data_IF_887411567846
#
_entry.id   IF_887411567846
#
_cell.length_a   1.000
_cell.length_b   1.000
_cell.length_c   1.000
_cell.angle_alpha   90.00
_cell.angle_beta   90.00
_cell.angle_gamma   90.00
#
_symmetry.space_group_name_H-M   'P 1'
#
loop_
_entity.id
_entity.type
_entity.pdbx_description
1 polymer ?
#
# COMPACT_ATOMS: atom_id res chain seq x y z
N UNK A 1 -8.40 -19.61 -1.77
CA UNK A 1 -8.10 -20.83 -2.91
C UNK A 1 -8.84 -20.77 -4.11
N UNK A 2 -8.03 -20.19 -4.94
CA UNK A 2 -8.32 -20.36 -6.48
C UNK A 2 -8.52 -22.11 -6.77
N UNK A 3 -9.31 -22.12 -7.39
CA UNK A 3 -9.19 -22.80 -9.09
C UNK A 3 -10.21 -23.69 -9.62
N UNK A 4 -10.99 -23.70 -10.19
CA UNK A 4 -12.48 -24.12 -11.09
C UNK A 4 -12.03 -25.67 -11.68
N UNK A 5 -13.18 -26.42 -11.75
CA UNK A 5 -13.69 -27.68 -12.02
C UNK A 5 -14.27 -27.54 -13.59
N UNK A 6 -12.99 -28.76 -14.22
CA UNK A 6 -12.86 -28.93 -15.60
C UNK A 6 -14.40 -29.55 -15.68
N UNK A 7 -14.80 -29.55 -17.19
CA UNK A 7 -15.82 -30.02 -18.14
C UNK A 7 -15.37 -31.23 -17.87
N UNK A 8 -16.21 -32.35 -18.21
CA UNK A 8 -15.55 -33.78 -18.62
C UNK A 8 -17.11 -34.81 -19.49
N UNK A 9 -16.91 -34.65 -20.75
CA UNK A 9 -17.92 -35.87 -21.63
C UNK A 9 -17.06 -37.33 -21.78
N UNK A 10 -18.12 -37.89 -21.40
CA UNK A 10 -18.30 -39.42 -21.33
C UNK A 10 -19.61 -39.75 -22.34
N UNK A 11 -19.21 -40.22 -23.56
CA UNK A 11 -20.50 -41.24 -23.85
C UNK A 11 -19.59 -43.00 -23.92
N UNK A 12 -20.59 -43.43 -23.58
CA UNK A 12 -20.90 -45.06 -23.16
C UNK A 12 -21.89 -45.63 -23.74
N UNK A 13 -21.97 -46.65 -24.11
CA UNK A 13 -23.23 -47.21 -25.15
C UNK A 13 -23.50 -48.95 -24.39
N UNK A 14 -24.80 -49.18 -24.48
CA UNK A 14 -25.41 -50.79 -24.67
C UNK A 14 -25.85 -51.03 -23.69
N UNK A 15 -27.26 -51.93 -23.71
CA UNK A 15 -27.80 -53.12 -23.95
C UNK A 15 -28.51 -53.73 -22.94
N UNK A 16 -29.76 -54.54 -23.91
CA UNK A 16 -30.28 -55.53 -22.34
C UNK A 16 -31.65 -55.17 -21.52
N UNK A 17 -32.35 -56.13 -21.93
CA UNK A 17 -33.38 -57.10 -22.46
C UNK A 17 -34.67 -57.11 -22.52
N UNK A 18 -35.16 -57.56 -23.06
CA UNK A 18 -36.54 -58.52 -23.14
C UNK A 18 -37.47 -58.83 -22.12
N UNK A 19 -38.77 -58.65 -22.43
CA UNK A 19 -40.05 -59.90 -22.47
C UNK A 19 -41.06 -59.58 -23.09
N UNK A 20 -41.87 -60.84 -23.64
CA UNK A 20 -42.83 -61.17 -24.63
C UNK A 20 -43.81 -61.42 -24.12
N UNK A 21 -45.22 -61.50 -24.33
CA UNK A 21 -46.31 -62.25 -24.23
C UNK A 21 -47.30 -62.57 -25.41
N UNK A 22 -47.34 -63.59 -25.96
CA UNK A 22 -48.35 -64.48 -27.59
C UNK A 22 -49.55 -64.45 -27.10
N UNK A 23 -50.27 -64.85 -28.26
CA UNK A 23 -51.36 -65.79 -28.72
C UNK A 23 -52.60 -64.80 -28.91
N UNK A 24 -53.52 -65.18 -29.77
CA UNK A 24 -53.84 -66.74 -30.46
C UNK A 24 -54.55 -66.31 -31.94
N UNK A 25 -54.62 -67.32 -32.63
CA UNK A 25 -56.01 -67.35 -33.58
C UNK A 25 -56.32 -66.43 -34.50
N UNK A 26 -56.44 -67.29 -35.84
CA UNK A 26 -56.49 -68.15 -36.86
C UNK A 26 -57.63 -67.89 -38.03
N UNK A 27 -56.69 -68.38 -39.14
CA UNK A 27 -57.29 -68.06 -40.38
C UNK A 27 -58.38 -69.17 -40.70
N UNK A 28 -59.29 -68.56 -41.46
CA UNK A 28 -60.41 -68.89 -42.65
C UNK A 28 -60.97 -68.47 -43.56
N UNK A 29 -60.48 -69.33 -44.48
CA UNK A 29 -60.95 -68.87 -46.00
C UNK A 29 -62.61 -69.01 -46.31
N UNK A 30 -63.06 -68.15 -47.12
CA UNK A 30 -64.37 -68.37 -48.37
C UNK A 30 -65.59 -68.89 -47.85
N UNK A 31 -66.26 -68.15 -48.18
CA UNK A 31 -67.65 -68.33 -49.05
C UNK A 31 -67.81 -67.19 -50.28
N UNK A 32 -68.84 -67.43 -51.47
CA UNK A 32 -68.89 -66.84 -52.49
C UNK A 32 -69.96 -66.18 -52.97
N UNK A 33 -70.29 -65.35 -53.63
CA UNK A 33 -71.97 -65.26 -54.14
C UNK A 33 -72.43 -64.26 -53.82
N UNK A 34 -73.58 -63.45 -53.96
CA UNK A 34 -73.96 -63.29 -55.56
C UNK A 34 -74.55 -61.97 -55.95
N UNK A 35 -75.05 -61.36 -56.67
CA UNK A 35 -75.54 -60.98 -57.51
C UNK A 35 -75.85 -59.20 -56.81
N UNK A 36 -75.83 -58.07 -57.69
CA UNK A 36 -76.52 -58.24 -59.33
C UNK A 36 -76.24 -55.93 -58.80
N UNK A 37 -75.68 -55.55 -60.34
CA UNK A 37 -76.53 -55.16 -61.10
C UNK A 37 -76.96 -53.79 -60.60
N UNK A 38 -76.97 -52.70 -60.83
CA UNK A 38 -77.33 -50.91 -62.06
C UNK A 38 -76.52 -50.37 -61.44
N UNK A 39 -76.37 -49.12 -62.62
CA UNK A 39 -77.45 -48.10 -62.74
C UNK A 39 -75.86 -46.72 -62.24
N UNK A 40 -75.88 -45.76 -63.32
CA UNK A 40 -75.51 -44.67 -63.41
C UNK A 40 -75.04 -43.59 -62.25
N UNK A 41 -73.89 -43.71 -61.98
CA UNK A 41 -73.52 -42.40 -60.77
C UNK A 41 -72.03 -42.06 -61.89
N UNK A 42 -72.21 -40.91 -61.48
CA UNK A 42 -71.63 -39.73 -61.61
C UNK A 42 -69.75 -40.09 -60.94
N UNK A 43 -68.70 -40.63 -61.93
CA UNK A 43 -67.67 -41.10 -60.64
C UNK A 43 -66.94 -39.59 -60.42
N UNK A 44 -67.20 -39.76 -59.07
CA UNK A 44 -66.26 -38.35 -58.04
C UNK A 44 -65.18 -38.66 -58.99
N UNK A 45 -64.33 -38.05 -59.17
CA UNK A 45 -62.49 -37.56 -58.80
C UNK A 45 -62.11 -36.99 -57.91
N UNK A 46 -61.89 -37.59 -56.95
CA UNK A 46 -61.04 -37.67 -55.53
C UNK A 46 -59.78 -37.81 -55.59
N UNK A 47 -58.94 -37.14 -54.94
CA UNK A 47 -57.67 -37.10 -55.01
C UNK A 47 -57.49 -37.50 -53.91
N UNK A 48 -57.41 -38.91 -52.89
CA UNK A 48 -57.09 -39.12 -52.05
C UNK A 48 -55.46 -38.59 -51.26
N UNK A 49 -55.98 -37.96 -50.04
CA UNK A 49 -54.64 -37.33 -49.50
C UNK A 49 -54.43 -37.85 -48.04
N UNK A 50 -53.81 -38.57 -47.89
CA UNK A 50 -53.15 -38.96 -46.38
C UNK A 50 -52.32 -37.86 -45.87
N UNK A 51 -52.94 -37.64 -44.61
CA UNK A 51 -52.72 -36.83 -43.74
C UNK A 51 -51.95 -36.99 -42.38
N UNK A 52 -50.87 -36.63 -42.01
CA UNK A 52 -50.31 -36.49 -40.56
C UNK A 52 -50.04 -35.45 -40.06
N UNK A 53 -50.96 -34.70 -39.78
CA UNK A 53 -50.52 -33.39 -38.86
C UNK A 53 -50.12 -33.38 -38.10
N UNK A 54 -48.66 -32.74 -37.19
CA UNK A 54 -48.71 -33.07 -35.71
C UNK A 54 -49.64 -32.00 -35.21
N UNK A 55 -49.93 -32.28 -33.58
CA UNK A 55 -50.80 -31.67 -33.14
C UNK A 55 -50.13 -30.22 -32.68
N UNK A 56 -50.73 -28.89 -32.51
CA UNK A 56 -49.91 -27.64 -32.60
C UNK A 56 -49.53 -28.27 -30.78
N UNK A 57 -47.83 -27.18 -30.59
CA UNK A 57 -47.46 -27.51 -29.37
C UNK A 57 -48.22 -26.66 -28.28
N UNK A 58 -48.56 -27.12 -27.47
CA UNK A 58 -49.29 -27.02 -25.91
C UNK A 58 -48.38 -25.95 -25.10
N UNK A 59 -48.74 -24.64 -25.23
CA UNK A 59 -48.53 -23.67 -24.38
C UNK A 59 -48.89 -23.96 -23.09
N UNK A 60 -48.51 -25.07 -22.28
CA UNK A 60 -49.16 -25.11 -20.89
C UNK A 60 -48.52 -23.49 -20.12
N UNK A 61 -49.23 -23.00 -19.07
CA UNK A 61 -48.71 -22.27 -18.70
C UNK A 61 -48.02 -22.76 -17.25
N UNK A 62 -46.52 -22.07 -17.43
CA UNK A 62 -45.32 -22.07 -16.86
C UNK A 62 -45.60 -21.70 -14.86
N UNK A 63 -45.96 -22.94 -14.14
CA UNK A 63 -46.28 -22.58 -12.36
C UNK A 63 -44.86 -21.85 -11.65
N UNK A 64 -44.93 -20.66 -11.15
CA UNK A 64 -43.98 -19.80 -10.10
C UNK A 64 -43.92 -20.40 -8.96
N UNK A 65 -42.49 -20.47 -8.80
CA UNK A 65 -42.39 -20.82 -7.17
C UNK A 65 -42.87 -20.35 -6.23
N UNK A 66 -44.00 -20.63 -5.57
CA UNK A 66 -44.87 -19.56 -4.56
C UNK A 66 -42.76 -19.16 -3.51
N UNK A 67 -42.74 -17.72 -2.84
CA UNK A 67 -42.07 -17.12 -2.67
C UNK A 67 -42.61 -17.69 -0.78
N UNK A 68 -42.55 -18.66 -0.11
CA UNK A 68 -42.98 -19.22 1.04
C UNK A 68 -41.38 -19.18 1.55
N UNK A 69 -41.34 -17.97 2.35
CA UNK A 69 -40.17 -18.00 3.59
C UNK A 69 -40.55 -19.11 3.92
N UNK A 70 -38.92 -19.50 4.01
CA UNK A 70 -38.49 -20.74 4.35
C UNK A 70 -38.87 -21.08 6.15
N UNK A 71 -39.57 -22.12 6.38
CA UNK A 71 -39.79 -22.21 8.55
C UNK A 71 -39.05 -22.35 8.97
N UNK A 72 -37.71 -22.24 8.54
CA UNK A 72 -36.50 -22.04 9.31
C UNK A 72 -36.34 -20.40 9.89
N UNK A 73 -36.88 -19.85 9.25
CA UNK A 73 -36.74 -18.65 9.48
C UNK A 73 -37.79 -18.23 11.25
N UNK A 74 -38.50 -18.90 11.18
CA UNK A 74 -39.64 -18.78 12.18
C UNK A 74 -39.28 -19.86 13.56
N UNK A 75 -38.92 -21.04 13.24
CA UNK A 75 -38.04 -21.95 14.39
C UNK A 75 -36.26 -21.34 15.08
N UNK A 76 -35.76 -20.72 14.07
CA UNK A 76 -34.39 -20.28 14.84
C UNK A 76 -35.21 -19.00 16.10
N UNK A 77 -34.53 -19.30 17.05
CA UNK A 77 -34.34 -17.84 18.01
C UNK A 77 -32.80 -17.15 17.53
N UNK A 78 -33.56 -16.09 17.13
CA UNK A 78 -32.35 -15.19 17.16
C UNK A 78 -32.16 -13.81 18.25
N UNK A 79 -31.34 -13.52 19.33
CA UNK A 79 -31.26 -12.58 19.87
C UNK A 79 -31.50 -11.20 19.54
N UNK A 80 -32.64 -10.47 20.14
CA UNK A 80 -32.69 -9.10 19.64
C UNK A 80 -32.22 -7.99 19.92
N UNK A 81 -31.88 -7.27 19.17
CA UNK A 81 -31.14 -5.72 19.66
C UNK A 81 -31.73 -5.43 20.79
N UNK A 82 -32.80 -5.69 21.24
CA UNK A 82 -33.23 -4.96 22.18
C UNK A 82 -33.10 -5.82 23.51
N UNK A 83 -32.89 -7.06 23.33
CA UNK A 83 -32.76 -7.88 24.47
C UNK A 83 -30.82 -8.20 24.90
N UNK A 84 -30.19 -7.45 23.64
CA UNK A 84 -28.63 -7.30 23.87
C UNK A 84 -28.42 -6.00 24.50
N UNK A 85 -29.21 -5.36 24.31
CA UNK A 85 -29.01 -3.75 24.56
C UNK A 85 -29.85 -3.35 25.90
N UNK A 86 -30.58 -4.19 26.85
CA UNK A 86 -30.82 -4.20 27.99
C UNK A 86 -30.30 -4.55 29.00
N UNK A 87 -30.31 -3.31 29.94
CA UNK A 87 -29.11 -3.10 30.68
C UNK A 87 -29.83 -3.65 32.18
N UNK A 88 -29.16 -4.64 32.46
CA UNK A 88 -29.62 -5.88 33.98
C UNK A 88 -29.00 -4.66 34.97
N UNK A 89 -30.31 -4.69 36.09
CA UNK A 89 -30.03 -4.06 37.05
C UNK A 89 -29.07 -4.91 38.14
N UNK A 90 -28.32 -3.90 38.66
CA UNK A 90 -27.82 -5.07 39.41
C UNK A 90 -28.25 -5.13 41.04
N UNK A 91 -28.54 -6.59 40.40
CA UNK A 91 -29.34 -6.55 41.79
C UNK A 91 -28.77 -7.45 43.13
N UNK A 92 -28.11 -6.03 43.70
CA UNK A 92 -26.79 -6.24 45.06
C UNK A 92 -27.72 -6.12 46.16
N UNK A 93 -26.84 -6.81 46.85
CA UNK A 93 -27.19 -7.00 49.10
C UNK A 93 -27.33 -5.36 49.16
N UNK A 94 -28.25 -5.21 50.29
CA UNK A 94 -28.57 -3.82 50.63
C UNK A 94 -27.35 -2.74 50.62
N UNK A 95 -26.29 -3.30 51.20
CA UNK A 95 -25.10 -3.09 51.98
C UNK A 95 -24.12 -3.13 50.62
N UNK A 96 -24.43 -3.21 49.49
CA UNK A 96 -23.57 -3.77 48.32
C UNK A 96 -22.06 -4.53 48.85
N UNK A 97 -22.61 -5.15 49.73
CA UNK A 97 -21.63 -6.38 50.05
C UNK A 97 -20.56 -5.41 50.94
N UNK A 98 -20.28 -4.44 51.23
CA UNK A 98 -19.16 -3.49 51.58
C UNK A 98 -19.39 -3.98 53.01
N UNK A 99 -18.81 -5.11 53.77
CA UNK A 99 -18.88 -5.37 55.51
C UNK A 99 -18.10 -4.30 55.77
N UNK A 100 -18.70 -3.17 56.73
CA UNK A 100 -17.62 -2.69 57.83
C UNK A 100 -17.39 -3.17 59.05
N UNK A 101 -16.22 -3.82 59.26
CA UNK A 101 -15.61 -4.70 60.28
C UNK A 101 -15.27 -3.77 61.52
N UNK A 102 -16.01 -3.56 62.57
CA UNK A 102 -16.31 -2.81 63.92
C UNK A 102 -15.44 -3.25 64.96
N UNK A 103 -15.28 -4.66 64.54
CA UNK A 103 -14.52 -5.88 65.82
C UNK A 103 -12.96 -5.45 65.52
N UNK A 104 -11.90 -5.51 64.29
CA UNK A 104 -10.41 -6.02 64.79
C UNK A 104 -10.32 -4.22 64.11
N UNK A 105 -9.52 -3.72 65.09
CA UNK A 105 -9.00 -2.04 65.19
C UNK A 105 -7.98 -2.28 63.90
N UNK A 106 -7.08 -3.12 63.51
CA UNK A 106 -6.08 -3.38 62.52
C UNK A 106 -6.68 -2.99 60.84
N UNK A 107 -7.96 -3.69 60.85
CA UNK A 107 -8.01 -3.98 59.61
C UNK A 107 -8.35 -2.59 58.75
N UNK A 108 -8.71 -1.53 59.22
CA UNK A 108 -8.39 -0.57 58.44
C UNK A 108 -7.70 0.71 59.18
N UNK A 109 -6.51 -0.01 59.77
CA UNK A 109 -4.91 0.91 60.19
C UNK A 109 -4.33 1.02 59.69
N UNK A 110 -3.99 2.45 59.39
CA UNK A 110 -3.12 3.01 58.25
C UNK A 110 -1.98 3.75 59.49
N UNK A 111 -0.65 3.61 59.12
CA UNK A 111 0.27 3.89 59.40
C UNK A 111 0.30 5.58 59.21
N UNK A 112 -0.07 6.22 60.27
CA UNK A 112 0.66 8.29 59.78
C UNK A 112 1.48 8.24 59.47
N UNK A 113 2.63 7.81 59.52
CA UNK A 113 4.23 7.95 58.94
C UNK A 113 4.70 7.56 57.86
N UNK A 114 4.12 7.08 57.13
CA UNK A 114 4.20 6.78 55.54
C UNK A 114 3.37 7.29 54.69
N UNK A 115 4.31 7.80 53.32
CA UNK A 115 3.63 8.49 52.48
C UNK A 115 3.05 7.62 51.46
N UNK A 116 1.73 6.98 51.96
CA UNK A 116 1.14 6.01 51.08
C UNK A 116 0.99 6.51 49.50
N UNK A 117 1.92 5.85 48.49
CA UNK A 117 1.71 5.71 47.41
C UNK A 117 0.06 4.78 46.83
N UNK A 118 -0.93 5.74 46.49
CA UNK A 118 -2.09 4.96 46.00
C UNK A 118 -1.96 3.99 44.87
N UNK A 119 -2.10 2.87 44.29
CA UNK A 119 -2.05 2.14 42.77
C UNK A 119 -2.68 3.23 41.92
N UNK A 120 -2.46 3.34 41.08
CA UNK A 120 -2.51 3.94 40.07
C UNK A 120 -3.73 3.56 39.34
N UNK A 121 -4.60 2.02 39.82
CA UNK A 121 -5.77 2.27 39.29
C UNK A 121 -6.99 2.31 40.32
N UNK A 122 -6.24 2.89 41.65
CA UNK A 122 -7.08 3.27 42.73
C UNK A 122 -7.44 4.60 42.41
N UNK A 123 -6.36 5.43 42.15
CA UNK A 123 -6.11 7.28 41.74
C UNK A 123 -6.71 6.97 40.26
N UNK A 124 -6.82 6.33 39.54
CA UNK A 124 -8.10 6.51 38.06
C UNK A 124 -9.18 6.21 38.48
N UNK A 125 -9.75 5.52 39.57
CA UNK A 125 -11.49 5.56 40.10
C UNK A 125 -11.73 6.13 40.92
N UNK A 126 -10.68 7.54 41.46
CA UNK A 126 -11.16 8.78 42.17
C UNK A 126 -10.56 9.40 41.45
N UNK A 127 -10.48 9.87 39.94
CA UNK A 127 -10.68 10.81 39.00
C UNK A 127 -12.52 10.85 38.89
N UNK A 128 -13.14 12.16 38.96
CA UNK A 128 -14.58 12.57 38.27
C UNK A 128 -14.46 12.27 37.55
N UNK A 129 -15.59 12.16 36.76
CA UNK A 129 -16.23 12.52 35.34
C UNK A 129 -16.12 13.43 34.71
N UNK A 130 -14.71 13.52 33.79
CA UNK A 130 -14.68 14.93 33.12
C UNK A 130 -14.92 14.85 32.10
N UNK A 131 -16.25 15.89 31.85
CA UNK A 131 -16.65 16.24 30.97
C UNK A 131 -16.02 16.04 29.68
N UNK A 132 -14.34 16.43 29.96
CA UNK A 132 -13.90 16.92 28.61
C UNK A 132 -13.69 15.47 27.77
N UNK A 133 -13.43 14.42 28.58
CA UNK A 133 -13.31 13.15 27.34
C UNK A 133 -14.38 12.86 26.43
N UNK A 134 -15.96 13.37 27.06
CA UNK A 134 -16.68 13.37 25.85
C UNK A 134 -16.28 13.96 24.41
N UNK A 135 -15.48 15.22 24.43
CA UNK A 135 -15.06 15.68 23.16
C UNK A 135 -14.04 14.93 22.85
N UNK A 136 -13.36 13.57 23.30
CA UNK A 136 -12.27 12.80 22.56
C UNK A 136 -12.52 12.83 21.09
N UNK A 137 -13.82 12.44 20.64
CA UNK A 137 -14.60 12.09 19.16
C UNK A 137 -13.68 13.44 18.55
N UNK A 138 -14.17 14.32 19.44
CA UNK A 138 -13.75 16.37 18.43
C UNK A 138 -12.36 16.15 18.46
N UNK A 139 -11.77 15.80 19.68
CA UNK A 139 -9.98 15.93 19.23
C UNK A 139 -9.68 15.49 18.16
N UNK A 140 -9.98 14.33 18.59
CA UNK A 140 -9.32 13.02 17.19
C UNK A 140 -10.04 13.28 15.50
N UNK A 141 -11.49 13.95 15.70
CA UNK A 141 -11.51 14.72 14.24
C UNK A 141 -10.01 15.44 13.42
N UNK A 142 -10.22 16.94 14.55
CA UNK A 142 -9.42 17.77 14.12
C UNK A 142 -8.03 17.29 13.69
N UNK A 143 -7.66 16.14 14.51
CA UNK A 143 -5.83 16.05 14.21
C UNK A 143 -5.61 15.12 12.78
N UNK A 144 -6.95 15.14 12.08
CA UNK A 144 -6.98 14.05 11.07
C UNK A 144 -6.28 14.60 10.18
N UNK A 145 -5.31 14.32 9.33
CA UNK A 145 -4.21 15.03 8.09
C UNK A 145 -4.89 15.29 7.38
N UNK A 146 -5.38 15.95 6.49
CA UNK A 146 -6.29 16.14 4.99
C UNK A 146 -5.08 16.81 3.97
N UNK A 147 -5.45 15.73 3.18
CA UNK A 147 -3.99 16.63 1.99
C UNK A 147 -4.34 17.71 0.77
N UNK A 148 -5.89 17.98 1.11
CA UNK A 148 -6.46 19.26 0.52
C UNK A 148 -6.26 20.45 1.55
N UNK A 149 -6.17 20.59 2.79
CA UNK A 149 -6.01 21.41 3.67
C UNK A 149 -4.82 21.65 4.28
N UNK A 150 -4.28 22.77 4.00
CA UNK A 150 -2.93 24.06 4.79
C UNK A 150 -3.30 24.16 6.09
N UNK A 151 -1.80 23.86 6.91
CA UNK A 151 -2.01 24.65 8.48
C UNK A 151 -1.97 25.89 7.98
N UNK A 152 -2.88 26.94 8.70
CA UNK A 152 -2.97 28.48 8.39
C UNK A 152 -1.40 28.94 8.99
N UNK A 153 -0.54 29.68 8.45
CA UNK A 153 0.66 30.68 8.68
C UNK A 153 0.01 31.87 8.64
N UNK A 154 0.54 31.97 10.33
CA UNK A 154 0.89 33.99 10.42
C UNK A 154 1.41 34.96 9.65
N UNK A 155 1.85 35.75 9.76
CA UNK A 155 2.24 36.70 9.06
C UNK A 155 3.50 37.48 10.03
N UNK A 156 4.69 36.66 9.74
CA UNK A 156 5.61 37.11 10.23
C UNK A 156 6.57 38.42 10.06
N UNK A 157 7.43 38.97 11.06
CA UNK A 157 8.24 40.09 10.22
C UNK A 157 8.88 40.15 9.15
N UNK A 158 9.35 38.67 8.67
CA UNK A 158 10.67 38.30 8.40
C UNK A 158 9.93 37.51 6.60
N UNK A 159 8.81 37.76 6.45
CA UNK A 159 8.01 37.55 4.99
C UNK A 159 8.87 38.11 3.91
N UNK A 160 9.41 39.01 4.04
CA UNK A 160 9.82 40.11 2.97
C UNK A 160 11.23 40.14 2.23
N UNK A 161 11.48 38.77 2.13
CA UNK A 161 13.20 38.40 2.20
C UNK A 161 13.04 38.04 0.60
N UNK A 162 12.13 37.54 -0.48
CA UNK A 162 12.30 36.51 -1.20
C UNK A 162 11.14 36.15 -2.14
N UNK A 163 9.57 36.82 -1.57
CA UNK A 163 8.75 36.61 -2.26
C UNK A 163 7.45 37.77 -2.86
N UNK A 164 7.97 39.26 -2.93
CA UNK A 164 6.89 39.83 -3.59
C UNK A 164 7.65 41.10 -4.15
N UNK A 165 8.42 40.76 -5.59
CA UNK A 165 9.36 41.99 -5.85
C UNK A 165 9.25 42.71 -7.26
N UNK A 166 8.03 42.04 -7.53
CA UNK A 166 7.41 42.56 -9.25
C UNK A 166 6.88 44.10 -9.23
N UNK A 167 6.33 44.15 -8.33
CA UNK A 167 5.24 45.38 -8.69
C UNK A 167 5.22 46.42 -7.66
N UNK A 168 6.47 47.11 -6.99
CA UNK A 168 6.99 48.17 -6.45
C UNK A 168 8.10 48.59 -6.23
N UNK A 169 8.30 49.66 -6.49
CA UNK A 169 9.25 50.77 -6.16
C UNK A 169 10.84 50.11 -6.90
N UNK A 170 11.17 50.41 -8.12
CA UNK A 170 12.42 51.71 -8.01
C UNK A 170 12.23 52.27 -7.24
N UNK A 171 13.50 51.83 -6.44
CA UNK A 171 14.21 53.00 -5.41
C UNK A 171 15.47 52.38 -5.60
N UNK A 172 17.34 51.94 -6.44
CA UNK A 172 17.99 51.52 -5.81
C UNK A 172 18.93 52.18 -4.59
N UNK A 173 17.98 53.07 -4.14
CA UNK A 173 18.94 54.20 -3.28
C UNK A 173 19.29 53.74 -1.80
N UNK A 174 17.87 53.19 -1.19
CA UNK A 174 17.79 52.68 0.57
C UNK A 174 18.40 51.73 0.68
N UNK A 175 18.90 50.71 0.03
CA UNK A 175 19.69 49.47 0.53
C UNK A 175 21.29 49.34 0.70
N UNK A 176 21.62 50.42 0.00
CA UNK A 176 23.14 51.03 -0.01
C UNK A 176 23.64 51.14 1.26
N UNK A 177 23.27 51.71 2.21
CA UNK A 177 23.95 52.89 3.01
C UNK A 177 23.87 51.64 4.41
N UNK A 178 23.30 50.97 4.79
CA UNK A 178 22.62 50.95 6.04
C UNK A 178 23.81 49.61 6.79
N UNK A 179 23.69 48.12 5.54
CA UNK A 179 23.88 47.16 5.36
C UNK A 179 25.62 47.03 4.89
N UNK A 180 25.96 47.91 4.56
CA UNK A 180 27.86 47.94 4.30
C UNK A 180 28.61 48.39 5.42
N UNK A 181 28.00 49.63 6.30
CA UNK A 181 28.71 50.60 7.11
C UNK A 181 28.53 49.43 8.42
N UNK A 182 27.84 48.57 8.50
CA UNK A 182 27.85 47.72 10.12
C UNK A 182 28.89 46.46 9.51
N UNK A 183 28.88 45.87 8.43
CA UNK A 183 29.78 44.80 7.79
C UNK A 183 30.67 45.21 7.36
N UNK A 184 31.56 46.58 7.28
CA UNK A 184 32.38 46.74 6.53
C UNK A 184 33.69 47.16 8.07
N UNK A 185 32.55 47.98 9.01
CA UNK A 185 33.16 48.14 10.63
C UNK A 185 33.79 46.87 10.96
N UNK A 186 32.87 45.82 10.68
CA UNK A 186 33.27 44.90 11.74
C UNK A 186 34.52 43.34 11.30
N UNK A 187 34.84 43.66 9.96
CA UNK A 187 35.64 43.18 9.09
C UNK A 187 36.56 44.08 9.23
N UNK A 188 38.06 43.99 10.04
CA UNK A 188 39.39 44.79 9.91
C UNK A 188 39.64 44.45 8.50
N UNK A 189 39.97 45.63 8.04
CA UNK A 189 40.99 45.91 6.63
C UNK A 189 42.01 44.83 7.03
N UNK A 190 42.40 43.61 7.51
CA UNK A 190 42.85 42.45 7.64
C UNK A 190 44.28 42.20 6.63
N UNK A 191 44.15 43.03 6.01
CA UNK A 191 44.67 42.07 4.16
C UNK A 191 45.80 43.26 3.96
N UNK A 192 45.98 44.09 4.75
CA UNK A 192 46.93 45.59 3.95
C UNK A 192 48.29 45.21 4.13
N UNK A 193 48.74 44.67 5.13
CA UNK A 193 49.81 44.42 5.25
C UNK A 193 50.74 42.78 5.17
N UNK A 194 51.72 42.37 5.03
CA UNK A 194 52.29 41.21 4.44
C UNK A 194 52.15 40.64 5.64
N UNK A 195 52.55 40.92 6.72
CA UNK A 195 52.20 39.88 7.66
C UNK A 195 50.94 39.59 8.48
N UNK A 196 50.11 40.63 8.35
CA UNK A 196 48.45 40.68 8.60
C UNK A 196 47.99 39.35 7.51
N UNK A 197 48.23 39.63 6.06
CA UNK A 197 47.85 38.50 5.29
C UNK A 197 48.47 37.15 6.03
N UNK A 198 49.90 37.01 6.11
CA UNK A 198 50.31 35.55 6.49
C UNK A 198 49.44 35.29 7.59
N UNK A 199 49.53 36.12 8.43
CA UNK A 199 48.52 35.78 9.94
C UNK A 199 47.17 35.12 9.82
N UNK A 200 46.15 35.85 8.65
CA UNK A 200 45.29 35.27 8.31
C UNK A 200 44.98 34.27 7.40
N UNK A 201 46.29 33.84 6.57
CA UNK A 201 46.51 32.33 5.99
C UNK A 201 46.33 31.62 6.97
N UNK A 202 47.27 31.76 7.95
CA UNK A 202 47.63 30.47 8.82
C UNK A 202 46.60 30.39 9.50
N UNK A 203 45.79 31.22 10.18
CA UNK A 203 44.49 31.42 11.07
C UNK A 203 43.28 30.62 9.99
N UNK A 204 43.04 30.50 9.02
CA UNK A 204 42.00 29.58 8.07
C UNK A 204 42.43 28.37 8.51
N UNK A 205 43.84 27.82 8.70
CA UNK A 205 44.08 26.40 8.53
C UNK A 205 43.57 25.95 10.00
N UNK A 206 43.92 27.07 11.26
CA UNK A 206 43.78 26.92 12.24
C UNK A 206 42.11 26.84 12.45
N UNK A 207 41.26 27.45 11.92
CA UNK A 207 39.72 27.25 12.11
C UNK A 207 39.14 26.17 11.52
N UNK A 208 40.06 25.64 10.29
CA UNK A 208 39.70 24.51 9.41
C UNK A 208 39.93 23.38 10.39
N UNK A 209 40.36 23.31 11.20
CA UNK A 209 40.44 22.01 12.25
C UNK A 209 39.87 21.86 12.94
N UNK A 210 39.46 23.07 13.65
CA UNK A 210 37.89 22.90 14.21
C UNK A 210 36.49 22.12 14.14
N UNK A 211 36.06 21.32 14.77
CA UNK A 211 34.83 20.69 14.07
C UNK A 211 33.74 21.62 14.07
N UNK A 212 33.22 21.39 13.11
CA UNK A 212 31.80 21.91 12.69
C UNK A 212 30.37 21.55 12.92
N UNK A 213 29.84 21.96 14.63
CA UNK A 213 29.04 21.55 14.93
C UNK A 213 27.56 21.89 14.38
N UNK A 214 27.36 23.51 14.01
CA UNK A 214 26.41 23.88 13.14
C UNK A 214 26.39 24.42 12.06
N UNK A 215 25.53 24.36 11.41
CA UNK A 215 25.12 25.04 9.90
C UNK A 215 25.40 26.62 10.10
N UNK A 216 25.49 27.14 9.41
CA UNK A 216 25.95 28.91 9.89
C UNK A 216 24.67 29.64 9.78
N UNK A 217 23.37 29.15 8.83
CA UNK A 217 22.27 29.60 8.57
C UNK A 217 21.02 28.67 9.01
N UNK A 218 21.25 27.62 9.17
CA UNK A 218 20.34 26.93 9.60
C UNK A 218 20.43 26.06 11.10
N UNK A 219 19.67 26.39 12.16
CA UNK A 219 19.64 26.38 13.63
C UNK A 219 19.06 24.49 13.35
N UNK A 220 19.75 23.54 14.18
CA UNK A 220 19.61 22.04 14.08
C UNK A 220 20.40 21.42 13.49
N UNK A 221 20.88 21.72 12.65
CA UNK A 221 21.79 21.29 11.58
C UNK A 221 23.05 20.51 11.89
N UNK A 222 23.33 19.29 12.31
CA UNK A 222 24.46 19.41 12.84
C UNK A 222 25.60 18.47 11.44
N UNK A 223 26.81 18.22 11.43
CA UNK A 223 27.78 17.92 10.65
C UNK A 223 27.38 16.48 10.79
N UNK A 224 27.73 15.91 10.29
CA UNK A 224 27.46 13.96 10.15
C UNK A 224 28.91 13.37 9.96
N UNK A 225 29.28 13.46 8.88
CA UNK A 225 30.75 13.47 8.27
C UNK A 225 32.34 14.61 7.91
N UNK A 226 32.98 14.72 8.13
CA UNK A 226 34.05 15.92 8.02
C UNK A 226 35.09 15.36 7.10
N UNK A 227 35.28 15.43 5.78
CA UNK A 227 36.31 15.42 4.66
C UNK A 227 37.53 16.43 4.35
N UNK A 228 38.69 16.09 5.36
CA UNK A 228 39.31 17.21 4.43
C UNK A 228 39.99 17.02 3.24
N UNK A 229 39.85 18.51 2.43
CA UNK A 229 40.80 18.27 1.54
C UNK A 229 42.30 18.38 0.69
N UNK A 230 42.70 17.67 0.97
CA UNK A 230 44.71 17.35 0.49
C UNK A 230 44.94 18.03 -0.82
N UNK A 231 45.77 18.27 -1.56
CA UNK A 231 46.13 18.61 -2.53
C UNK A 231 46.68 16.86 -3.23
N UNK A 232 46.19 16.78 -4.43
CA UNK A 232 46.57 15.19 -4.29
C UNK A 232 48.00 15.25 -5.08
N UNK A 233 48.79 14.20 -4.69
CA UNK A 233 50.45 14.05 -4.94
C UNK A 233 50.70 13.18 -5.57
N UNK A 234 49.77 12.52 -5.87
CA UNK A 234 50.28 10.58 -6.57
C UNK A 234 49.36 10.74 -7.78
N UNK A 235 47.98 10.84 -7.88
CA UNK A 235 47.59 11.33 -9.50
C UNK A 235 47.70 12.79 -10.03
N UNK A 236 48.48 13.61 -9.70
CA UNK A 236 48.45 15.00 -10.61
C UNK A 236 48.78 14.46 -11.96
N UNK A 237 49.82 13.38 -11.82
CA UNK A 237 51.22 13.13 -12.98
C UNK A 237 50.18 12.74 -14.09
N UNK A 238 48.44 12.51 -14.37
CA UNK A 238 48.01 11.65 -14.65
C UNK A 238 46.69 12.90 -15.61
N UNK A 239 46.62 12.68 -16.82
CA UNK A 239 45.61 13.63 -17.62
C UNK A 239 44.68 12.63 -17.06
N UNK A 240 43.73 13.72 -16.57
CA UNK A 240 41.99 12.81 -16.13
C UNK A 240 41.09 13.95 -17.32
N UNK A 241 39.97 13.17 -17.24
CA UNK A 241 38.84 13.76 -18.34
C UNK A 241 37.99 13.89 -17.15
N UNK A 242 37.53 14.24 -17.25
CA UNK A 242 35.78 14.69 -16.24
C UNK A 242 34.88 14.42 -17.47
N UNK A 243 34.13 13.58 -16.83
CA UNK A 243 32.81 13.36 -17.05
C UNK A 243 31.62 13.77 -16.59
N UNK A 244 30.77 14.77 -16.81
CA UNK A 244 29.70 15.04 -16.41
C UNK A 244 28.34 14.51 -17.12
N UNK A 245 27.50 14.40 -16.62
CA UNK A 245 26.12 13.91 -17.03
C UNK A 245 25.17 14.83 -16.82
N UNK A 246 24.99 15.88 -18.10
CA UNK A 246 23.50 16.90 -17.39
C UNK A 246 21.77 16.37 -17.10
N UNK A 247 21.90 15.12 -16.92
CA UNK A 247 20.65 14.41 -16.62
C UNK A 247 21.77 12.97 -16.24
N UNK A 248 20.24 12.60 -15.44
CA UNK A 248 20.45 10.77 -14.56
C UNK A 248 20.61 9.95 -16.02
N UNK A 249 22.18 9.37 -15.69
CA UNK A 249 22.77 8.24 -16.46
C UNK A 249 21.65 6.62 -16.81
N UNK A 250 20.41 6.58 -16.03
CA UNK A 250 20.05 5.28 -15.71
C UNK A 250 18.77 5.98 -15.53
N UNK A 251 17.90 6.51 -16.67
CA UNK A 251 16.73 6.70 -16.32
C UNK A 251 15.35 6.21 -16.46
N UNK A 252 15.83 4.66 -16.93
CA UNK A 252 14.64 3.77 -16.96
C UNK A 252 14.76 2.73 -16.18
N UNK A 253 16.23 2.68 -15.00
CA UNK A 253 15.47 1.87 -14.41
C UNK A 253 15.61 1.90 -12.49
N UNK A 254 14.33 1.18 -12.74
CA UNK A 254 13.71 1.57 -10.85
C UNK A 254 14.17 0.73 -10.21
N UNK A 255 15.05 -0.64 -10.56
CA UNK A 255 14.89 -1.37 -9.52
C UNK A 255 16.81 -1.68 -9.42
N UNK A 256 17.34 -1.49 -7.87
CA UNK A 256 18.89 -1.88 -7.78
C UNK A 256 19.64 -0.81 -8.38
N UNK A 257 19.10 0.31 -8.91
CA UNK A 257 19.57 1.36 -9.43
C UNK A 257 20.81 1.85 -8.56
N UNK A 258 21.33 2.09 -7.19
CA UNK A 258 22.62 2.54 -6.37
C UNK A 258 23.09 1.50 -6.88
N UNK A 259 23.10 0.27 -6.60
CA UNK A 259 24.47 -0.64 -7.40
C UNK A 259 24.52 -0.73 -8.31
N UNK A 260 23.56 -0.82 -9.54
CA UNK A 260 24.05 -0.31 -10.85
C UNK A 260 25.31 0.88 -11.11
N UNK A 261 24.36 1.76 -10.32
CA UNK A 261 25.42 3.03 -10.47
C UNK A 261 27.28 2.54 -10.05
N UNK A 262 26.85 1.92 -8.87
CA UNK A 262 28.42 1.84 -8.14
C UNK A 262 28.95 0.87 -8.90
N UNK A 263 28.62 -0.12 -10.16
CA UNK A 263 29.25 -1.27 -10.49
C UNK A 263 29.30 -0.90 -12.19
N UNK A 264 28.53 0.47 -12.35
CA UNK A 264 29.31 0.66 -13.92
C UNK A 264 30.30 1.36 -14.09
N UNK A 265 30.79 0.94 -15.36
CA UNK A 265 32.29 1.44 -15.96
C UNK A 265 32.19 2.10 -17.13
N UNK A 266 33.16 2.99 -17.10
CA UNK A 266 33.33 4.06 -18.06
C UNK A 266 33.97 4.07 -18.62
N UNK A 267 34.26 3.73 -20.03
CA UNK A 267 35.32 3.24 -21.09
C UNK A 267 35.20 4.36 -22.24
N UNK A 268 36.51 5.13 -22.37
CA UNK A 268 36.82 5.52 -23.59
C UNK A 268 36.89 4.42 -25.08
N UNK A 269 36.33 4.97 -25.81
CA UNK A 269 35.56 4.39 -26.95
C UNK A 269 36.58 5.62 -28.06
N UNK A 270 36.63 5.00 -29.28
CA UNK A 270 36.91 5.44 -30.93
C UNK A 270 36.38 5.38 -31.92
N UNK A 271 35.36 5.92 -32.70
CA UNK A 271 34.78 5.29 -34.00
C UNK A 271 35.93 6.05 -34.89
N UNK A 272 35.08 4.58 -35.56
CA UNK A 272 35.59 4.42 -37.18
C UNK A 272 36.42 6.26 -38.03
N UNK A 273 36.07 6.54 -37.93
CA UNK A 273 36.06 8.10 -38.35
C UNK A 273 37.20 8.91 -37.27
N UNK A 274 37.66 8.58 -35.98
CA UNK A 274 38.51 8.85 -35.22
C UNK A 274 38.09 9.89 -33.82
N UNK A 275 36.96 10.27 -34.10
CA UNK A 275 36.45 11.00 -33.17
C UNK A 275 36.34 10.24 -31.85
N UNK A 276 36.63 10.71 -30.64
CA UNK A 276 36.71 9.98 -28.99
C UNK A 276 35.37 10.03 -28.48
N UNK A 277 34.86 9.27 -27.98
CA UNK A 277 33.84 9.40 -26.92
C UNK A 277 33.91 8.16 -26.09
N UNK A 278 33.04 8.80 -24.61
CA UNK A 278 33.08 7.94 -23.67
C UNK A 278 31.89 7.09 -23.49
N UNK A 279 31.55 5.68 -23.33
CA UNK A 279 30.63 4.89 -23.01
C UNK A 279 30.91 4.39 -21.47
N UNK A 280 29.34 5.02 -21.42
CA UNK A 280 28.50 4.31 -19.63
C UNK A 280 28.25 3.24 -19.77
N UNK A 281 28.50 2.16 -19.29
CA UNK A 281 28.15 0.80 -18.85
C UNK A 281 28.01 0.60 -17.91
N UNK A 282 26.11 0.40 -17.57
CA UNK A 282 25.74 -0.65 -16.45
C UNK A 282 25.53 -1.75 -16.78
N UNK A 283 25.81 -2.58 -15.37
CA UNK A 283 25.29 -4.09 -15.37
C UNK A 283 23.96 -4.53 -15.91
N UNK A 284 23.52 -5.60 -16.60
CA UNK A 284 22.42 -6.10 -16.78
C UNK A 284 21.69 -6.40 -15.34
N UNK A 285 20.38 -6.46 -15.07
CA UNK A 285 19.91 -7.02 -13.87
C UNK A 285 20.41 -8.48 -13.70
N UNK A 286 20.36 -9.64 -14.71
CA UNK A 286 21.06 -11.07 -14.45
C UNK A 286 22.23 -10.67 -13.88
N UNK A 287 23.10 -10.16 -14.66
CA UNK A 287 24.46 -10.29 -14.22
C UNK A 287 24.89 -9.38 -12.83
N UNK A 288 24.19 -8.55 -12.40
CA UNK A 288 24.28 -8.28 -10.96
C UNK A 288 23.60 -9.31 -10.13
N UNK A 289 22.89 -9.83 -10.34
CA UNK A 289 22.19 -10.94 -9.37
C UNK A 289 23.54 -12.16 -9.03
N UNK A 290 23.86 -12.50 -10.60
CA UNK A 290 25.49 -13.75 -10.44
C UNK A 290 26.32 -13.21 -9.74
N UNK A 291 26.50 -11.79 -9.40
CA UNK A 291 27.65 -10.84 -8.43
C UNK A 291 27.33 -11.14 -7.10
N UNK A 292 25.80 -10.81 -6.84
CA UNK A 292 25.26 -11.52 -5.27
C UNK A 292 25.23 -12.42 -4.93
N UNK A 293 25.16 -13.36 -5.50
CA UNK A 293 24.80 -14.87 -5.94
C UNK A 293 26.98 -15.32 -5.50
N UNK A 294 27.70 -14.32 -6.27
CA UNK A 294 29.14 -15.24 -6.19
C UNK A 294 29.90 -14.44 -4.74
N UNK A 295 29.44 -13.24 -4.38
CA UNK A 295 29.67 -12.32 -3.19
C UNK A 295 29.68 -13.57 -2.01
N UNK A 296 28.11 -13.99 -2.17
CA UNK A 296 27.32 -14.73 -1.04
C UNK A 296 28.19 -16.38 -0.83
N UNK A 297 28.54 -16.74 -1.97
CA UNK A 297 29.67 -17.94 -2.05
C UNK A 297 31.01 -17.73 -1.75
N UNK A 298 31.52 -16.43 -1.48
CA UNK A 298 32.79 -16.10 -1.49
C UNK A 298 32.89 -16.14 0.38
N UNK A 299 32.01 -15.33 0.54
CA UNK A 299 31.58 -15.29 2.10
C UNK A 299 31.58 -16.99 2.62
N UNK A 300 31.72 -17.65 2.29
CA UNK A 300 30.48 -19.59 2.53
C UNK A 300 31.83 -20.69 2.71
N UNK A 301 32.82 -19.88 1.54
CA UNK A 301 34.05 -21.44 1.67
C UNK A 301 35.38 -21.25 2.64
N UNK A 302 35.65 -21.65 3.68
CA UNK A 302 36.50 -22.38 4.18
C UNK A 302 35.88 -23.36 5.43
N UNK A 303 35.73 -24.21 4.74
CA UNK A 303 35.63 -25.36 5.36
C UNK A 303 36.76 -26.43 5.11
N UNK A 304 37.75 -26.62 6.20
CA UNK A 304 38.94 -27.07 5.96
C UNK A 304 38.55 -28.63 6.10
N UNK A 305 38.90 -29.30 5.17
CA UNK A 305 38.89 -30.38 4.94
C UNK A 305 39.56 -31.35 6.03
N UNK A 306 38.97 -31.98 6.93
CA UNK A 306 40.45 -33.38 7.37
C UNK A 306 39.15 -34.39 7.18
N UNK A 307 39.71 -35.26 6.28
CA UNK A 307 40.05 -36.62 6.50
C UNK A 307 41.37 -37.31 6.01
#
# INVERSE_FOLDING_TARGET
MDRPSASSFSFGRNHGHHSQHAHHSANHHSHQRRRAQERGGIDLICRAKYGNTLPDLPFEPKFLQSPFISLNRFIGYKPSSLEKCFRYELLTEPDLNVKIDLIDPMTYYCDSSGKFSLDPIDEQLLEDENLSQLNTRRSIQHRKVVPWMRKTEYISTEFSRYGIGQTGAERPDTKIGYGMKNRIKNEPFEYKDRDSQIAAIQRTFTEAQKPVQRHYSKAGVTAVEEIPIFPDFELWKYPFAQVIFDADPLPYCKENREQKLIEAIIRGMADTEGNQFVGYFAPLDEALQQRMADDDEEFGSYKEGME
#
